data_IF_081483886608
#
_entry.id   IF_081483886608
#
_cell.length_a   1.000
_cell.length_b   1.000
_cell.length_c   1.000
_cell.angle_alpha   90.00
_cell.angle_beta   90.00
_cell.angle_gamma   90.00
#
_symmetry.space_group_name_H-M   'P 1'
#
loop_
_entity.id
_entity.type
_entity.pdbx_description
1 polymer ?
#
# COMPACT_ATOMS: atom_id res chain seq x y z
N UNK A 1 5.72 -4.59 17.37
CA UNK A 1 5.79 -5.06 15.88
C UNK A 1 5.29 -5.02 15.22
N UNK A 2 4.11 -4.67 14.16
CA UNK A 2 3.18 -5.68 13.35
C UNK A 2 3.90 -6.38 12.33
N UNK A 3 4.20 -7.81 13.30
CA UNK A 3 5.09 -9.00 11.98
C UNK A 3 3.57 -9.29 10.98
N UNK A 4 4.00 -8.61 9.67
CA UNK A 4 3.35 -9.22 8.80
C UNK A 4 4.11 -10.20 7.97
N UNK A 5 4.43 -11.47 8.57
CA UNK A 5 5.12 -12.72 7.89
C UNK A 5 4.16 -12.94 6.91
N UNK A 6 5.21 -12.56 5.77
CA UNK A 6 4.40 -12.43 4.38
C UNK A 6 4.40 -13.81 3.96
N UNK A 7 3.39 -15.17 4.18
CA UNK A 7 3.23 -15.79 3.74
C UNK A 7 2.86 -15.97 1.90
N UNK A 8 3.37 -16.90 1.20
CA UNK A 8 3.18 -17.12 -0.21
C UNK A 8 1.79 -16.76 0.05
N UNK A 9 0.65 -17.00 0.45
CA UNK A 9 -0.59 -16.73 0.16
C UNK A 9 -1.14 -15.45 0.21
N UNK A 10 -0.74 -14.64 1.31
CA UNK A 10 -0.89 -12.79 0.82
C UNK A 10 0.00 -12.41 -0.26
N UNK A 11 1.07 -13.09 -0.90
CA UNK A 11 1.09 -12.63 -1.98
C UNK A 11 0.40 -12.92 -3.42
N UNK A 12 0.12 -14.17 -3.07
CA UNK A 12 -0.93 -14.77 -3.96
C UNK A 12 -2.33 -13.68 -4.04
N UNK A 13 -2.79 -13.62 -2.74
CA UNK A 13 -3.92 -12.07 -2.60
C UNK A 13 -3.69 -11.00 -3.16
N UNK A 14 -3.07 -10.38 -3.10
CA UNK A 14 -2.05 -9.25 -3.59
C UNK A 14 -1.93 -9.21 -4.98
N UNK A 15 -1.21 -10.16 -5.36
CA UNK A 15 -1.39 -10.41 -6.74
C UNK A 15 -2.90 -10.28 -7.76
N UNK A 16 -4.01 -10.87 -6.96
CA UNK A 16 -5.20 -11.02 -7.28
C UNK A 16 -6.00 -9.80 -7.14
N UNK A 17 -5.58 -9.19 -6.12
CA UNK A 17 -6.35 -7.63 -5.66
C UNK A 17 -5.94 -6.54 -7.18
N UNK A 18 -4.48 -6.59 -6.92
CA UNK A 18 -3.56 -6.03 -8.30
C UNK A 18 -4.01 -6.76 -9.75
N UNK A 19 -4.34 -7.46 -10.06
CA UNK A 19 -4.64 -7.89 -11.08
C UNK A 19 -3.19 -8.06 -11.90
N UNK A 20 -1.96 -8.30 -11.25
CA UNK A 20 -0.73 -8.96 -11.86
C UNK A 20 -0.54 -10.27 -12.01
N UNK A 21 0.79 -10.51 -13.36
CA UNK A 21 0.66 -11.25 -13.25
C UNK A 21 2.14 -12.12 -12.67
N UNK A 22 2.67 -11.13 -11.85
CA UNK A 22 3.74 -11.82 -11.09
C UNK A 22 3.43 -10.73 -9.45
N UNK A 23 4.43 -11.63 -9.01
CA UNK A 23 4.22 -11.24 -7.32
C UNK A 23 4.79 -9.49 -6.94
N UNK A 24 3.74 -8.54 -6.62
CA UNK A 24 4.13 -7.64 -5.99
C UNK A 24 5.55 -7.35 -5.20
N UNK A 25 6.25 -6.69 -5.41
CA UNK A 25 7.34 -5.94 -5.08
C UNK A 25 7.35 -5.15 -3.91
N UNK A 26 7.49 -5.29 -2.85
CA UNK A 26 6.67 -4.15 -1.49
C UNK A 26 8.11 -3.59 -1.03
N UNK A 27 7.16 -2.45 -0.39
CA UNK A 27 5.88 -2.54 0.33
C UNK A 27 4.86 -1.96 -0.54
N UNK A 28 3.33 -2.38 -0.42
CA UNK A 28 2.27 -2.14 -1.00
C UNK A 28 1.83 -0.93 0.77
N UNK A 29 0.97 -0.07 0.38
CA UNK A 29 0.29 0.98 0.90
C UNK A 29 -1.07 0.71 0.71
N UNK A 30 -1.84 0.60 1.46
CA UNK A 30 -3.55 0.70 1.57
C UNK A 30 -3.50 1.58 2.30
N UNK A 31 -4.60 2.73 2.39
CA UNK A 31 -5.22 3.52 3.21
C UNK A 31 -6.78 3.67 3.40
N UNK A 32 -7.08 2.83 4.10
CA UNK A 32 -9.04 2.70 4.53
C UNK A 32 -9.52 2.10 3.38
N UNK A 33 -8.54 0.93 3.42
CA UNK A 33 -8.66 -0.25 2.90
C UNK A 33 -8.49 0.05 1.26
N UNK A 34 -8.31 1.07 0.36
CA UNK A 34 -7.92 1.39 -1.10
C UNK A 34 -6.16 1.32 -0.95
N UNK A 35 -6.06 0.83 -2.01
CA UNK A 35 -4.57 0.94 -2.63
C UNK A 35 -4.14 2.01 -3.12
N UNK A 36 -2.55 2.54 -2.74
CA UNK A 36 -2.71 3.77 -3.04
C UNK A 36 -1.35 3.93 -3.56
N UNK A 37 -0.53 2.77 -3.63
CA UNK A 37 0.81 2.35 -4.44
C UNK A 37 1.45 1.89 -3.56
N UNK A 38 3.15 0.92 -4.51
CA UNK A 38 4.05 1.00 -3.91
C UNK A 38 5.25 2.17 -3.61
N UNK A 39 6.30 1.92 -3.41
CA UNK A 39 7.61 2.60 -2.89
C UNK A 39 7.25 4.10 -3.57
N UNK A 40 7.32 3.90 -4.90
CA UNK A 40 8.05 5.18 -5.83
C UNK A 40 6.46 5.59 -5.60
N UNK A 41 5.20 5.04 -6.16
CA UNK A 41 4.00 5.55 -6.15
C UNK A 41 4.02 6.79 -5.04
N UNK A 42 3.89 5.91 -3.57
CA UNK A 42 4.04 7.22 -2.47
C UNK A 42 5.35 7.60 -2.28
N UNK A 43 6.06 7.63 -2.64
CA UNK A 43 7.29 8.67 -2.64
C UNK A 43 7.11 10.06 -3.49
N UNK A 44 6.30 9.83 -4.48
CA UNK A 44 5.79 10.58 -5.66
C UNK A 44 4.63 11.53 -4.90
N UNK A 45 3.53 10.91 -4.14
CA UNK A 45 2.31 11.37 -4.02
C UNK A 45 3.06 12.30 -2.31
N UNK A 46 4.21 11.82 -2.18
CA UNK A 46 4.77 12.89 -0.76
C UNK A 46 5.18 13.82 -0.97
N UNK A 47 6.37 13.75 -2.09
CA UNK A 47 6.85 14.82 -2.51
C UNK A 47 6.04 16.18 -3.67
N UNK A 48 4.40 15.38 -4.10
CA UNK A 48 3.73 16.42 -4.58
C UNK A 48 2.59 17.12 -3.43
N UNK A 49 2.61 16.55 -2.51
CA UNK A 49 2.02 16.71 -1.25
C UNK A 49 0.54 16.35 -1.43
N UNK A 50 0.35 15.33 -1.99
CA UNK A 50 -0.76 14.92 -2.04
C UNK A 50 -0.84 13.62 -1.53
N UNK A 51 0.09 12.76 -0.72
CA UNK A 51 -0.53 12.05 0.35
C UNK A 51 -1.27 12.03 1.37
N UNK A 52 -1.20 13.67 1.74
CA UNK A 52 -2.26 13.85 2.96
C UNK A 52 -3.70 13.83 2.57
N UNK A 53 -3.84 13.86 1.15
CA UNK A 53 -5.02 13.64 0.90
C UNK A 53 -5.57 12.50 1.31
N UNK A 54 -4.82 11.63 0.83
CA UNK A 54 -5.35 10.01 1.22
C UNK A 54 -5.15 9.84 2.87
N UNK A 55 -4.10 10.27 3.65
CA UNK A 55 -4.31 10.08 4.85
C UNK A 55 -4.83 10.88 5.55
N UNK A 56 -5.62 11.64 5.16
CA UNK A 56 -6.70 13.23 6.18
C UNK A 56 -8.15 12.26 7.17
N UNK A 57 -7.85 11.07 7.09
CA UNK A 57 -8.95 10.81 7.79
C UNK A 57 -8.75 9.95 9.15
N UNK A 58 -7.17 10.01 9.19
CA UNK A 58 -6.80 9.87 10.97
C UNK A 58 -6.93 11.35 12.00
N UNK A 59 -8.58 11.95 12.41
CA UNK A 59 -8.47 12.59 13.45
C UNK A 59 -7.70 12.01 15.11
N UNK A 60 -6.42 12.81 14.71
CA UNK A 60 -5.83 12.81 16.21
C UNK A 60 -5.51 11.20 16.72
N UNK A 61 -3.99 10.71 16.95
CA UNK A 61 -3.84 10.14 17.95
C UNK A 61 -2.53 10.73 18.56
#
# INVERSE_FOLDING_TARGET
MRDLSMDAGFLKELQRILGRKKPPTLPRVFVDGRYIGGTDEVRQLHEMGELKKYIKRFPGG
#
